data_IF_685031509143
#
_entry.id   IF_685031509143
#
_cell.length_a   1.000
_cell.length_b   1.000
_cell.length_c   1.000
_cell.angle_alpha   90.00
_cell.angle_beta   90.00
_cell.angle_gamma   90.00
#
_symmetry.space_group_name_H-M   'P 1'
#
loop_
_entity.id
_entity.type
_entity.pdbx_description
1 polymer ?
#
# COMPACT_ATOMS: atom_id res chain seq x y z
N UNK A 1 2.53 -12.80 0.57
CA UNK A 1 2.87 -12.59 2.19
C UNK A 1 3.95 -11.59 2.03
N UNK A 2 3.48 -10.63 3.24
CA UNK A 2 4.60 -9.50 3.56
C UNK A 2 5.58 -10.13 4.83
N UNK A 3 6.96 -9.38 4.99
CA UNK A 3 8.06 -9.64 6.17
C UNK A 3 8.63 -8.61 6.13
N UNK A 4 9.04 -8.12 7.47
CA UNK A 4 9.86 -6.80 7.78
C UNK A 4 11.23 -7.74 8.00
N UNK A 5 11.72 -8.51 7.37
CA UNK A 5 12.92 -9.19 7.38
C UNK A 5 13.41 -9.80 5.95
N UNK A 6 14.45 -9.97 5.60
CA UNK A 6 15.36 -11.43 4.36
C UNK A 6 14.52 -12.14 3.84
N UNK A 7 13.83 -12.41 2.74
CA UNK A 7 13.84 -13.30 1.96
C UNK A 7 14.96 -13.83 0.79
N UNK A 8 14.66 -15.06 0.46
CA UNK A 8 15.40 -16.10 0.01
C UNK A 8 14.32 -16.66 -1.40
N UNK A 9 15.19 -17.20 -1.92
CA UNK A 9 14.71 -18.64 -3.16
C UNK A 9 13.21 -17.55 -4.35
N UNK A 10 13.78 -16.08 -4.40
CA UNK A 10 13.34 -15.58 -5.25
C UNK A 10 12.46 -15.92 -6.46
N UNK A 11 13.63 -16.56 -7.26
CA UNK A 11 13.32 -17.03 -8.75
C UNK A 11 12.30 -18.56 -8.41
N UNK A 12 12.19 -18.98 -7.46
CA UNK A 12 11.19 -19.99 -7.23
C UNK A 12 9.97 -19.57 -6.82
N UNK A 13 10.20 -18.56 -5.95
CA UNK A 13 8.97 -18.46 -5.42
C UNK A 13 8.00 -17.01 -6.43
N UNK A 14 8.87 -16.26 -7.11
CA UNK A 14 8.67 -16.00 -8.59
C UNK A 14 7.46 -16.59 -9.55
N UNK A 15 8.30 -17.97 -9.85
CA UNK A 15 7.84 -19.15 -10.94
C UNK A 15 6.29 -19.68 -10.14
N UNK A 16 6.38 -19.68 -8.64
CA UNK A 16 5.24 -20.20 -8.21
C UNK A 16 4.12 -19.32 -7.86
N UNK A 17 4.43 -17.73 -8.46
CA UNK A 17 3.09 -16.49 -8.33
C UNK A 17 2.87 -15.92 -6.71
N UNK A 18 4.30 -16.74 -6.26
CA UNK A 18 3.78 -15.72 -4.99
C UNK A 18 4.54 -14.43 -4.80
N UNK A 19 3.21 -13.78 -4.48
CA UNK A 19 3.28 -12.41 -4.32
C UNK A 19 3.67 -12.23 -2.94
N UNK A 20 4.92 -11.46 -3.07
CA UNK A 20 5.99 -11.36 -1.16
C UNK A 20 6.61 -9.69 -1.80
N UNK A 21 5.89 -8.96 -0.13
CA UNK A 21 6.94 -7.97 -0.02
C UNK A 21 7.72 -8.44 0.81
N UNK A 22 9.20 -8.03 1.15
CA UNK A 22 9.66 -8.26 1.98
C UNK A 22 11.12 -6.83 1.94
N UNK A 23 12.10 -6.33 3.60
CA UNK A 23 12.65 -5.71 3.24
C UNK A 23 13.82 -5.89 2.98
N UNK A 24 14.58 -6.89 2.62
CA UNK A 24 15.37 -7.23 1.56
C UNK A 24 15.76 -8.57 1.46
N UNK A 25 16.27 -8.99 -0.24
CA UNK A 25 17.05 -10.02 -0.48
C UNK A 25 17.95 -10.62 0.04
N UNK A 26 18.14 -11.73 0.39
CA UNK A 26 19.25 -12.59 1.28
C UNK A 26 19.09 -13.88 1.44
N UNK A 27 20.06 -14.57 1.11
CA UNK A 27 20.57 -15.78 0.87
C UNK A 27 20.57 -16.26 2.51
N UNK A 28 21.27 -15.94 3.46
CA UNK A 28 21.31 -15.88 5.15
C UNK A 28 20.31 -16.86 5.40
N UNK A 29 20.50 -18.16 6.38
CA UNK A 29 19.85 -19.11 7.10
C UNK A 29 19.28 -17.95 7.89
N UNK A 30 18.46 -18.63 9.31
CA UNK A 30 17.10 -18.38 10.10
C UNK A 30 17.91 -19.96 10.98
N UNK A 31 17.77 -19.80 12.37
CA UNK A 31 17.79 -20.69 13.50
C UNK A 31 16.38 -21.22 13.41
N UNK A 32 16.33 -22.18 14.36
CA UNK A 32 14.77 -22.41 14.69
C UNK A 32 14.89 -22.96 16.70
N UNK A 33 15.62 -22.31 17.41
CA UNK A 33 15.74 -21.94 18.40
C UNK A 33 14.77 -21.21 19.71
N UNK A 34 14.13 -20.59 19.43
CA UNK A 34 13.68 -19.48 20.07
C UNK A 34 11.82 -19.61 19.51
N UNK A 35 11.42 -19.72 20.48
CA UNK A 35 10.11 -19.54 20.65
C UNK A 35 9.02 -18.32 19.94
N UNK A 36 8.49 -18.08 19.03
CA UNK A 36 7.90 -16.89 18.84
C UNK A 36 6.06 -16.79 19.34
N UNK A 37 5.59 -15.76 18.86
CA UNK A 37 4.14 -15.71 18.69
C UNK A 37 3.37 -15.70 17.27
N UNK A 38 2.02 -16.28 17.69
CA UNK A 38 1.13 -15.91 16.36
C UNK A 38 -0.24 -15.93 16.82
N UNK A 39 -0.86 -15.18 15.73
CA UNK A 39 -1.57 -14.40 16.06
C UNK A 39 -2.14 -12.90 16.90
N UNK A 40 -0.74 -12.98 17.68
CA UNK A 40 -0.62 -11.60 18.35
C UNK A 40 -0.76 -10.16 17.89
N UNK A 41 -1.26 -9.08 18.74
CA UNK A 41 -0.87 -7.92 17.82
C UNK A 41 0.68 -7.76 17.57
N UNK A 42 1.18 -7.59 16.59
CA UNK A 42 2.53 -6.99 16.36
C UNK A 42 2.75 -5.81 15.59
N UNK A 43 3.93 -5.34 15.74
CA UNK A 43 3.95 -3.94 14.66
C UNK A 43 4.59 -4.14 13.48
N UNK A 44 4.37 -4.31 12.27
CA UNK A 44 5.49 -4.41 10.91
C UNK A 44 5.72 -3.20 10.28
N UNK A 45 6.79 -2.67 9.56
CA UNK A 45 7.22 -1.59 9.25
C UNK A 45 6.37 -0.35 10.06
N UNK A 46 6.53 -0.09 11.36
CA UNK A 46 5.96 0.94 11.53
C UNK A 46 4.36 1.16 11.81
N UNK A 47 3.46 -0.16 11.21
CA UNK A 47 2.43 -0.07 11.63
C UNK A 47 1.61 -1.23 12.08
N UNK A 48 0.75 -0.99 13.08
CA UNK A 48 0.24 -2.02 14.23
C UNK A 48 -0.40 -3.19 13.50
N UNK A 49 -0.57 -3.72 13.82
CA UNK A 49 -1.33 -4.86 12.93
C UNK A 49 -2.17 -6.44 13.71
N UNK A 50 -3.37 -6.05 13.19
CA UNK A 50 -4.01 -6.97 14.49
C UNK A 50 -4.20 -8.49 13.87
N UNK A 51 -4.65 -9.32 14.28
CA UNK A 51 -4.98 -10.86 13.70
C UNK A 51 -6.37 -10.56 12.93
N UNK A 52 -6.34 -10.77 11.81
CA UNK A 52 -7.70 -10.69 10.96
C UNK A 52 -7.94 -9.48 10.30
N UNK A 53 -6.94 -8.26 10.91
CA UNK A 53 -6.39 -7.07 9.71
C UNK A 53 -6.38 -7.45 8.33
N UNK A 54 -6.85 -6.66 7.54
CA UNK A 54 -6.98 -7.12 6.20
C UNK A 54 -5.56 -6.33 5.40
N UNK A 55 -4.56 -7.16 4.95
CA UNK A 55 -3.41 -6.74 4.35
C UNK A 55 -3.60 -6.46 2.75
N UNK A 56 -3.41 -5.03 2.24
CA UNK A 56 -3.55 -5.14 0.89
C UNK A 56 -1.87 -4.57 0.36
N UNK A 57 -1.28 -5.49 -0.29
CA UNK A 57 -0.10 -4.86 -1.18
C UNK A 57 -0.37 -5.82 -2.40
N UNK A 58 0.51 -4.39 -2.88
CA UNK A 58 0.78 -4.38 -5.00
C UNK A 58 2.76 -3.60 -5.22
N UNK A 59 2.61 -3.18 -6.32
CA UNK A 59 3.67 -2.80 -6.60
C UNK A 59 4.53 -1.60 -6.03
N UNK A 60 3.20 -0.81 -5.49
CA UNK A 60 3.31 0.92 -5.02
C UNK A 60 4.06 -0.24 -3.24
N UNK A 61 3.59 -0.71 -2.46
CA UNK A 61 3.59 -1.00 -1.07
C UNK A 61 2.82 -2.44 -0.56
N UNK A 62 2.40 -1.91 0.97
CA UNK A 62 1.46 -2.83 1.63
C UNK A 62 0.58 -1.45 2.51
N UNK A 63 -0.71 -1.85 2.66
CA UNK A 63 -1.99 -0.98 3.27
C UNK A 63 -1.95 -2.17 4.31
N UNK A 64 -2.31 -1.33 5.60
CA UNK A 64 -3.22 -2.01 6.65
C UNK A 64 -4.39 -1.47 6.73
N UNK A 65 -5.42 -2.56 6.58
CA UNK A 65 -6.79 -1.99 6.69
C UNK A 65 -7.32 -2.40 8.01
N UNK A 66 -7.62 -1.79 8.67
CA UNK A 66 -8.29 -2.83 10.19
C UNK A 66 -9.36 -3.71 10.23
N UNK A 67 -9.43 -4.67 10.48
CA UNK A 67 -10.93 -5.66 10.28
C UNK A 67 -12.42 -4.75 10.44
N UNK A 68 -12.43 -3.80 11.65
CA UNK A 68 -13.33 -2.84 11.73
C UNK A 68 -13.64 -2.42 10.96
N UNK A 69 -12.96 -1.51 10.08
CA UNK A 69 -13.10 -0.63 9.29
C UNK A 69 -13.20 -1.24 7.68
N UNK A 70 -12.73 -2.09 7.07
CA UNK A 70 -12.68 -2.41 5.83
C UNK A 70 -14.05 -2.59 5.16
N UNK A 71 -14.89 -2.81 5.68
CA UNK A 71 -16.09 -2.69 4.89
C UNK A 71 -16.42 -0.98 4.47
N UNK A 72 -16.35 0.14 5.81
CA UNK A 72 -16.09 1.56 5.03
C UNK A 72 -15.08 1.79 4.32
N UNK A 73 -13.79 1.43 4.24
CA UNK A 73 -12.62 1.45 3.66
C UNK A 73 -12.76 1.20 1.90
N UNK A 74 -13.64 -0.58 1.89
CA UNK A 74 -14.07 -0.92 0.23
C UNK A 74 -15.08 0.12 0.07
N UNK A 75 -15.97 1.18 0.45
CA UNK A 75 -16.79 2.09 -0.01
C UNK A 75 -16.18 3.28 -0.14
N UNK A 76 -15.12 3.72 0.38
CA UNK A 76 -14.40 5.09 0.43
C UNK A 76 -13.53 4.72 -1.04
N UNK A 77 -12.94 3.45 -0.97
CA UNK A 77 -12.05 3.50 -2.47
C UNK A 77 -12.86 3.22 -3.58
N UNK A 78 -14.10 2.38 -4.07
CA UNK A 78 -14.71 2.29 -4.64
C UNK A 78 -15.02 4.31 -5.03
N UNK A 79 -15.59 5.10 -4.27
CA UNK A 79 -15.98 6.40 -4.51
C UNK A 79 -14.68 7.07 -4.95
N UNK A 80 -13.41 6.58 -4.46
CA UNK A 80 -12.44 7.08 -5.25
C UNK A 80 -11.50 6.73 -6.24
N UNK A 81 -11.66 5.79 -6.46
CA UNK A 81 -11.94 5.07 -8.06
C UNK A 81 -12.36 5.70 -9.26
N UNK A 82 -14.07 5.65 -8.40
CA UNK A 82 -14.86 6.52 -9.46
C UNK A 82 -14.42 7.68 -9.92
N UNK A 83 -13.78 9.20 -9.15
CA UNK A 83 -13.64 9.87 -8.96
C UNK A 83 -12.13 10.58 -9.86
N UNK A 84 -11.24 9.31 -9.58
CA UNK A 84 -10.11 9.12 -10.32
C UNK A 84 -10.38 8.92 -11.58
N UNK A 85 -11.30 8.22 -11.97
CA UNK A 85 -11.38 7.60 -13.61
C UNK A 85 -12.24 9.05 -14.42
N UNK A 86 -12.78 9.89 -13.85
CA UNK A 86 -13.63 10.93 -14.12
C UNK A 86 -12.90 12.19 -14.50
N UNK A 87 -11.29 12.00 -13.28
CA UNK A 87 -10.51 13.36 -13.51
C UNK A 87 -9.39 12.35 -14.95
N UNK A 88 -9.11 11.38 -15.01
CA UNK A 88 -8.13 10.71 -15.63
C UNK A 88 -9.05 11.01 -17.24
N UNK A 89 -10.07 10.94 -17.21
CA UNK A 89 -10.69 11.40 -18.55
C UNK A 89 -10.26 12.46 -19.03
N UNK A 90 -10.91 13.67 -18.22
CA UNK A 90 -10.36 15.12 -18.49
C UNK A 90 -8.85 15.44 -18.53
N UNK A 91 -8.16 14.95 -17.72
CA UNK A 91 -6.75 14.72 -18.30
C UNK A 91 -5.98 14.33 -19.73
N UNK A 92 -6.56 13.31 -20.19
CA UNK A 92 -6.30 12.56 -21.17
C UNK A 92 -6.95 13.86 -22.02
N UNK A 93 -7.84 14.47 -22.37
CA UNK A 93 -8.27 15.40 -22.65
C UNK A 93 -7.57 16.38 -23.00
N UNK A 94 -6.82 16.71 -22.18
CA UNK A 94 -6.03 17.68 -22.56
C UNK A 94 -6.28 19.03 -21.41
N UNK A 95 -7.01 18.77 -20.52
CA UNK A 95 -7.60 19.68 -19.55
C UNK A 95 -6.35 19.66 -18.48
N UNK A 96 -5.63 20.45 -17.80
CA UNK A 96 -4.52 20.45 -16.71
C UNK A 96 -4.92 20.72 -15.10
N UNK A 97 -4.29 19.76 -14.44
CA UNK A 97 -4.71 19.75 -13.04
C UNK A 97 -5.18 20.59 -12.43
N UNK A 98 -4.15 21.97 -12.56
CA UNK A 98 -4.45 23.34 -11.97
C UNK A 98 -5.83 23.92 -12.46
N UNK A 99 -6.40 23.62 -12.94
CA UNK A 99 -7.26 24.32 -14.04
C UNK A 99 -8.58 23.29 -13.39
N UNK A 100 -8.28 22.09 -13.66
CA UNK A 100 -9.67 20.81 -12.68
C UNK A 100 -9.68 21.51 -11.27
N UNK A 101 -8.48 21.81 -10.65
CA UNK A 101 -8.48 22.05 -9.15
C UNK A 101 -8.54 23.17 -8.61
N UNK A 102 -8.83 24.56 -9.66
CA UNK A 102 -8.84 25.72 -9.49
C UNK A 102 -7.78 26.13 -8.10
N UNK A 103 -6.61 25.35 -9.03
CA UNK A 103 -5.41 25.79 -8.27
C UNK A 103 -4.87 27.11 -8.14
N UNK A 104 -4.89 27.90 -9.75
CA UNK A 104 -4.17 29.03 -9.87
C UNK A 104 -4.56 30.52 -8.97
N UNK A 105 -6.05 30.35 -8.63
CA UNK A 105 -5.75 31.94 -7.37
C UNK A 105 -5.58 31.02 -6.00
N UNK A 106 -4.82 30.00 -5.89
CA UNK A 106 -4.18 29.28 -4.67
C UNK A 106 -2.82 30.22 -4.41
N UNK A 107 -2.06 29.68 -5.62
CA UNK A 107 -1.10 29.73 -6.33
C UNK A 107 -0.25 31.24 -6.35
N UNK A 108 -1.18 32.17 -6.59
CA UNK A 108 -0.87 33.74 -6.83
C UNK A 108 -1.20 34.18 -4.88
N UNK A 109 -2.08 34.00 -4.36
CA UNK A 109 -1.76 33.74 -2.93
C UNK A 109 -0.74 34.03 -2.11
N UNK A 110 -0.18 32.33 -2.42
CA UNK A 110 1.16 32.20 -2.02
C UNK A 110 1.74 32.68 -2.35
N UNK A 111 2.03 33.74 -3.58
CA UNK A 111 3.31 34.46 -4.30
C UNK A 111 3.85 34.02 -5.41
N UNK A 112 3.58 32.67 -6.01
CA UNK A 112 4.31 32.34 -7.26
C UNK A 112 3.55 33.73 -7.94
N UNK A 113 4.93 33.70 -9.06
CA UNK A 113 4.94 35.25 -9.77
C UNK A 113 5.62 34.18 -11.17
#
# INVERSE_FOLDING_TARGET
MVIEVGCRDIRDLTEMGCQLGSKAISAQGAVKETLGSVNVPIVCSGQAVEAGDVIVADDDGAVVVTRAEAAEVVRAAETALANEETKRKRFTAGELGIDLHDICPRLAENGLK
#
